data_IF_406899589218
#
_entry.id   IF_406899589218
#
_cell.length_a   1.000
_cell.length_b   1.000
_cell.length_c   1.000
_cell.angle_alpha   90.00
_cell.angle_beta   90.00
_cell.angle_gamma   90.00
#
_symmetry.space_group_name_H-M   'P 1'
#
loop_
_entity.id
_entity.type
_entity.pdbx_description
1 polymer ?
#
# COMPACT_ATOMS: atom_id res chain seq x y z
N UNK A 1 -18.37 -1.35 8.06
CA UNK A 1 -16.85 -1.87 7.70
C UNK A 1 -16.72 -0.54 5.68
N UNK A 2 -16.11 0.67 5.63
CA UNK A 2 -15.77 0.95 4.62
C UNK A 2 -14.92 0.31 3.68
N UNK A 3 -15.37 0.19 2.28
CA UNK A 3 -13.89 -0.54 0.87
C UNK A 3 -13.56 0.76 0.73
N UNK A 4 -12.12 0.67 1.47
CA UNK A 4 -10.99 1.17 0.77
C UNK A 4 -10.50 1.12 0.07
N UNK A 5 -10.77 -0.17 -1.01
CA UNK A 5 -10.90 -0.43 -2.21
C UNK A 5 -12.05 -1.59 -2.91
N UNK A 6 -12.47 -1.31 -3.94
CA UNK A 6 -13.24 -2.15 -4.59
C UNK A 6 -12.81 -3.55 -4.73
N UNK A 7 -11.56 -3.41 -4.88
CA UNK A 7 -10.83 -5.60 -4.71
C UNK A 7 -10.84 -4.97 -3.13
N UNK A 8 -10.69 -6.82 -3.17
CA UNK A 8 -10.67 -6.74 -1.83
C UNK A 8 -9.16 -7.66 -1.71
N UNK A 9 -8.46 -7.67 -2.36
CA UNK A 9 -7.25 -8.07 -2.41
C UNK A 9 -6.41 -6.61 -2.26
N UNK A 10 -6.42 -5.73 -2.78
CA UNK A 10 -5.96 -4.41 -2.93
C UNK A 10 -6.12 -3.97 -1.33
N UNK A 11 -7.77 -4.28 -0.88
CA UNK A 11 -8.05 -3.44 0.95
C UNK A 11 -6.99 -4.22 1.48
N UNK A 12 -6.86 -5.73 1.53
CA UNK A 12 -6.41 -6.10 2.53
C UNK A 12 -5.35 -6.14 2.69
N UNK A 13 -4.64 -5.62 1.34
CA UNK A 13 -2.52 -5.52 1.02
C UNK A 13 -2.35 -3.89 1.85
N UNK A 14 -3.25 -3.44 1.79
CA UNK A 14 -3.20 -1.53 2.65
C UNK A 14 -3.94 -2.33 3.76
N UNK A 15 -4.50 -3.28 4.45
CA UNK A 15 -4.85 -2.90 5.85
C UNK A 15 -3.29 -3.48 6.26
N UNK A 16 -2.79 -4.86 5.77
CA UNK A 16 -1.57 -5.10 6.25
C UNK A 16 -0.65 -4.26 6.41
N UNK A 17 -0.23 -3.07 5.27
CA UNK A 17 0.61 -1.79 5.23
C UNK A 17 0.77 -1.28 6.84
N UNK A 18 -0.75 -0.63 7.09
CA UNK A 18 -0.96 0.03 7.78
C UNK A 18 -0.54 -0.64 9.51
N UNK A 19 -0.94 -1.97 9.33
CA UNK A 19 -0.86 -2.77 10.41
C UNK A 19 1.17 -2.73 11.05
N UNK A 20 1.63 -2.78 9.94
CA UNK A 20 3.28 -2.37 9.80
C UNK A 20 3.53 -1.61 9.75
N UNK A 21 2.42 -0.28 10.12
CA UNK A 21 3.13 1.01 10.44
C UNK A 21 3.28 2.22 9.23
N UNK A 22 2.84 1.67 8.11
CA UNK A 22 2.86 1.98 6.58
C UNK A 22 1.69 3.09 6.78
N UNK A 23 2.32 4.49 6.08
CA UNK A 23 1.39 5.73 5.93
C UNK A 23 0.61 5.09 4.40
N UNK A 24 -1.33 5.48 4.95
CA UNK A 24 -2.11 5.60 3.55
C UNK A 24 -2.26 6.47 2.85
N UNK A 25 -1.72 7.29 2.02
CA UNK A 25 -2.24 8.20 1.38
C UNK A 25 -2.98 7.99 0.14
N UNK A 26 -3.96 8.97 0.45
CA UNK A 26 -5.28 8.66 -0.74
C UNK A 26 -5.21 9.66 -1.71
N UNK A 27 -4.56 9.89 -3.01
CA UNK A 27 -4.74 10.62 -4.00
C UNK A 27 -6.17 11.41 -4.64
N UNK A 28 -6.17 12.09 -4.29
CA UNK A 28 -7.73 13.28 -4.41
C UNK A 28 -7.58 13.81 -5.87
N UNK A 29 -6.66 13.50 -6.80
CA UNK A 29 -7.12 14.23 -7.83
C UNK A 29 -6.42 13.81 -9.74
N UNK A 30 -5.94 12.20 -9.11
CA UNK A 30 -6.06 11.21 -9.95
C UNK A 30 -6.41 10.39 -10.46
N UNK A 31 -7.15 10.27 -11.67
CA UNK A 31 -8.36 8.89 -11.71
C UNK A 31 -7.81 7.78 -12.01
N UNK A 32 -5.98 7.62 -12.52
CA UNK A 32 -5.84 6.28 -11.87
C UNK A 32 -4.56 5.78 -11.09
N UNK A 33 -4.44 6.95 -10.07
CA UNK A 33 -3.88 6.87 -8.77
C UNK A 33 -5.30 6.70 -7.40
N UNK A 34 -5.25 5.56 -7.00
CA UNK A 34 -6.07 5.07 -5.82
C UNK A 34 -5.16 6.29 -4.59
N UNK A 35 -3.96 6.12 -4.97
CA UNK A 35 -3.51 5.98 -3.08
C UNK A 35 -2.08 6.05 -3.70
N UNK A 36 -1.09 6.12 -2.49
CA UNK A 36 0.25 5.99 -2.15
C UNK A 36 0.73 5.89 -1.06
N UNK A 37 1.19 3.69 -1.16
CA UNK A 37 1.42 3.93 0.33
C UNK A 37 3.10 4.08 0.78
N UNK A 38 3.37 5.05 2.03
CA UNK A 38 4.77 5.52 2.70
C UNK A 38 5.13 4.55 3.67
N UNK A 39 5.97 4.15 3.57
CA UNK A 39 7.07 3.73 4.30
C UNK A 39 7.17 3.96 5.71
N UNK A 40 7.28 4.05 7.01
CA UNK A 40 7.46 5.12 8.24
C UNK A 40 9.03 5.39 8.21
N UNK A 41 9.82 4.15 7.40
CA UNK A 41 11.05 4.90 7.22
C UNK A 41 11.18 5.84 5.90
N UNK A 42 11.08 7.44 6.65
CA UNK A 42 11.12 8.62 5.52
C UNK A 42 12.51 8.42 5.01
N UNK A 43 13.58 7.70 5.31
CA UNK A 43 14.86 8.01 4.12
C UNK A 43 14.75 7.95 2.67
N UNK A 44 16.16 8.59 2.39
CA UNK A 44 15.91 8.99 0.55
C UNK A 44 15.90 7.22 -0.10
N UNK A 45 15.96 6.35 0.78
CA UNK A 45 15.70 4.97 0.34
C UNK A 45 14.37 4.89 0.77
N UNK A 46 13.27 5.40 1.16
CA UNK A 46 12.50 4.91 1.69
C UNK A 46 11.31 4.68 0.71
N UNK A 47 10.77 3.16 0.50
CA UNK A 47 10.10 2.03 0.36
C UNK A 47 8.45 3.36 -0.24
N UNK A 48 8.38 3.97 -1.30
CA UNK A 48 6.80 4.03 -1.39
C UNK A 48 6.26 3.33 -2.25
N UNK A 49 5.03 2.86 -2.33
CA UNK A 49 4.38 2.20 -3.50
C UNK A 49 2.78 3.25 -3.88
N UNK A 50 2.80 3.27 -4.98
CA UNK A 50 1.63 4.02 -6.07
C UNK A 50 0.21 2.71 -5.92
N UNK A 51 -0.72 2.84 -5.78
CA UNK A 51 -2.11 2.29 -5.66
C UNK A 51 -2.71 2.65 -6.98
N UNK A 52 -3.09 1.79 -7.75
CA UNK A 52 -3.34 1.98 -8.43
C UNK A 52 -5.15 1.78 -8.70
N UNK A 53 -6.30 2.71 -9.55
CA UNK A 53 -7.67 2.51 -9.18
C UNK A 53 -7.94 1.37 -10.19
N UNK A 54 -7.39 1.51 -11.32
CA UNK A 54 -7.80 0.62 -12.88
C UNK A 54 -6.61 0.17 -13.21
N UNK A 55 -6.15 -1.02 -12.21
CA UNK A 55 -4.98 -2.02 -12.77
C UNK A 55 -5.46 -3.35 -13.13
N UNK A 56 -4.94 -3.29 -14.64
CA UNK A 56 -5.51 -4.31 -15.81
C UNK A 56 -5.75 -5.86 -15.08
N UNK A 57 -4.77 -5.76 -13.80
CA UNK A 57 -5.24 -7.16 -13.34
C UNK A 57 -5.05 -6.93 -11.56
N UNK A 58 -6.18 -6.82 -10.82
CA UNK A 58 -6.23 -5.92 -9.43
C UNK A 58 -5.24 -7.41 -8.57
N UNK A 59 -5.28 -8.09 -8.53
CA UNK A 59 -5.02 -9.51 -7.53
C UNK A 59 -3.52 -9.51 -7.67
N UNK A 60 -2.58 -8.88 -8.83
CA UNK A 60 -1.25 -9.37 -9.26
C UNK A 60 -1.03 -7.89 -8.54
N UNK A 61 -1.13 -6.85 -8.67
CA UNK A 61 -0.94 -5.49 -8.21
C UNK A 61 -1.10 -5.33 -6.88
N UNK A 62 -1.91 -5.95 -6.28
CA UNK A 62 -2.01 -6.68 -4.61
C UNK A 62 -0.83 -7.39 -4.41
N UNK A 63 -0.98 -8.37 -4.75
CA UNK A 63 0.66 -8.97 -4.32
C UNK A 63 1.78 -8.64 -4.47
N UNK A 64 2.26 -7.75 -5.84
CA UNK A 64 2.88 -6.64 -5.89
C UNK A 64 3.07 -5.93 -4.40
N UNK A 65 2.09 -5.23 -4.14
CA UNK A 65 2.43 -4.41 -3.18
C UNK A 65 2.55 -5.13 -1.81
N UNK A 66 1.83 -6.14 -1.16
CA UNK A 66 2.34 -6.78 -0.45
C UNK A 66 3.42 -7.47 -0.22
N UNK A 67 4.04 -7.52 -1.60
CA UNK A 67 5.24 -8.25 -1.35
C UNK A 67 6.40 -7.16 -1.17
N UNK A 68 6.27 -6.28 -1.36
CA UNK A 68 6.70 -4.92 -1.29
C UNK A 68 7.28 -4.43 0.37
N UNK A 69 5.76 -4.57 0.49
CA UNK A 69 5.39 -4.38 2.35
C UNK A 69 6.31 -5.35 2.84
N UNK A 70 6.13 -6.42 2.49
CA UNK A 70 6.61 -8.00 3.42
C UNK A 70 8.40 -7.92 3.00
N UNK A 71 8.59 -7.58 1.88
CA UNK A 71 10.23 -7.38 1.84
C UNK A 71 10.48 -6.07 2.27
N UNK A 72 9.68 -5.24 2.37
CA UNK A 72 10.29 -3.90 3.08
C UNK A 72 10.58 -4.70 4.83
N UNK A 73 11.67 -4.44 5.41
CA UNK A 73 11.98 -4.84 6.75
C UNK A 73 12.19 -3.57 7.74
N UNK A 74 11.23 -2.30 7.19
CA UNK A 74 10.97 -1.72 8.16
C UNK A 74 9.22 -1.80 8.69
N UNK A 75 9.26 -2.72 9.17
CA UNK A 75 8.08 -3.49 10.56
C UNK A 75 8.77 -2.91 11.75
N UNK A 76 8.27 -1.91 12.36
CA UNK A 76 8.78 -2.10 13.50
C UNK A 76 8.23 -2.84 14.33
N UNK A 77 8.98 -3.91 14.29
CA UNK A 77 9.54 -4.90 15.52
C UNK A 77 10.09 -4.11 16.74
N UNK A 78 9.36 -2.98 17.41
CA UNK A 78 9.40 -2.87 18.77
C UNK A 78 9.45 -3.88 19.99
N UNK A 79 10.29 -4.52 20.41
CA UNK A 79 10.50 -5.68 21.24
C UNK A 79 9.88 -6.34 21.76
#
# INVERSE_FOLDING_TARGET
MGKLHHNKEIAAAIQEALEQGWTFKKSSGSAHAFGVLLCPEHNRLGCKKSVLSTPRNPENHAKQIRKAIKQCSHSENNE
#
